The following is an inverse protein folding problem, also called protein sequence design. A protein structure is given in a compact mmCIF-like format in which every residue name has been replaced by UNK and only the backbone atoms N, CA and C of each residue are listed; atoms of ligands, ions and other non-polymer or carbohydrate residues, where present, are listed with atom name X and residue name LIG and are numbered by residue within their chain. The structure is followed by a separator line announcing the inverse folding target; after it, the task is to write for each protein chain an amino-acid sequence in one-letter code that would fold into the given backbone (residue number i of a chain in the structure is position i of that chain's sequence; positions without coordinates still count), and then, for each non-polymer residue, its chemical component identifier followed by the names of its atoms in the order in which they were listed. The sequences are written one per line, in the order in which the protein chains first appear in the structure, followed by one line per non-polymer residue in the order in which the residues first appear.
data_IF_034605547235
#
_entry.id   IF_034605547235
#
_cell.length_a   1.000
_cell.length_b   1.000
_cell.length_c   1.000
_cell.angle_alpha   90.00
_cell.angle_beta   90.00
_cell.angle_gamma   90.00
#
_symmetry.space_group_name_H-M   'P 1'
#
loop_
_entity.id
_entity.type
_entity.pdbx_description
1 polymer ?
#
# COMPACT_ATOMS: atom_id res chain seq x y z
N UNK A 1 -18.99 -0.58 -1.75
CA UNK A 1 -18.56 -1.18 -3.13
C UNK A 1 -19.41 -2.32 -3.48
N UNK A 2 -20.21 -1.63 -4.59
CA UNK A 2 -21.30 -2.80 -5.44
C UNK A 2 -20.64 -4.25 -5.77
N UNK A 3 -19.09 -4.18 -6.26
CA UNK A 3 -18.71 -5.33 -6.39
C UNK A 3 -18.86 -6.47 -5.83
N UNK A 4 -18.38 -5.89 -4.18
CA UNK A 4 -18.74 -6.78 -3.14
C UNK A 4 -20.15 -7.06 -2.32
N UNK A 5 -21.16 -6.10 -2.67
CA UNK A 5 -21.94 -6.45 -2.31
C UNK A 5 -23.10 -6.59 -3.17
N UNK A 6 -23.33 -6.62 -4.34
CA UNK A 6 -24.09 -7.48 -5.76
C UNK A 6 -22.92 -7.60 -7.23
N UNK A 7 -21.99 -8.47 -6.60
CA UNK A 7 -21.74 -9.36 -7.72
C UNK A 7 -22.17 -9.78 -9.32
N UNK A 8 -23.08 -10.12 -8.90
CA UNK A 8 -24.00 -10.19 -9.96
C UNK A 8 -24.58 -9.66 -11.05
N UNK A 9 -24.81 -7.99 -10.38
CA UNK A 9 -24.95 -7.02 -11.08
C UNK A 9 -24.40 -6.70 -12.29
N UNK A 10 -22.43 -7.16 -12.26
CA UNK A 10 -21.18 -6.68 -12.95
C UNK A 10 -21.15 -7.69 -14.13
N UNK A 11 -21.83 -9.02 -13.62
CA UNK A 11 -21.91 -10.05 -14.80
C UNK A 11 -20.54 -10.99 -14.76
N UNK A 12 -19.84 -11.63 -15.68
CA UNK A 12 -18.82 -11.97 -16.35
C UNK A 12 -18.17 -10.83 -17.36
N UNK A 13 -16.96 -10.17 -17.16
CA UNK A 13 -16.29 -9.20 -17.89
C UNK A 13 -14.97 -10.56 -18.25
N UNK A 14 -14.55 -10.06 -19.71
CA UNK A 14 -13.06 -10.85 -20.01
C UNK A 14 -12.17 -9.88 -20.07
N UNK A 15 -12.46 -8.82 -20.04
CA UNK A 15 -11.57 -7.02 -20.02
C UNK A 15 -12.30 -6.21 -19.07
N UNK A 16 -11.42 -5.68 -19.02
CA UNK A 16 -12.06 -4.50 -18.41
C UNK A 16 -10.97 -2.89 -18.09
N UNK A 17 -11.89 -1.71 -18.93
CA UNK A 17 -10.92 -0.38 -18.68
C UNK A 17 -11.34 0.46 -17.97
N UNK A 18 -10.48 1.09 -16.80
CA UNK A 18 -10.64 2.11 -15.84
C UNK A 18 -10.57 3.74 -16.21
N UNK A 19 -11.37 4.02 -16.12
CA UNK A 19 -10.85 5.83 -16.88
C UNK A 19 -10.68 6.85 -16.25
N UNK A 20 -9.07 6.70 -16.19
CA UNK A 20 -8.59 7.45 -15.35
C UNK A 20 -7.38 8.93 -16.26
N UNK A 21 -7.54 9.59 -15.38
CA UNK A 21 -6.62 10.69 -16.55
C UNK A 21 -5.24 10.59 -16.39
N UNK A 22 -4.82 9.97 -17.67
CA UNK A 22 -3.79 9.17 -18.16
C UNK A 22 -3.42 10.16 -19.60
N UNK A 23 -4.00 11.04 -19.77
CA UNK A 23 -3.90 12.30 -20.92
C UNK A 23 -4.02 11.07 -22.27
N UNK A 24 -5.10 10.27 -22.46
CA UNK A 24 -5.32 9.12 -23.26
C UNK A 24 -4.13 7.84 -23.63
N UNK A 25 -3.49 8.17 -22.53
CA UNK A 25 -2.51 6.99 -22.75
C UNK A 25 -2.56 5.46 -21.91
N UNK A 26 -2.46 4.09 -22.73
CA UNK A 26 -3.29 3.23 -22.21
C UNK A 26 -2.16 2.88 -21.27
N UNK A 27 -2.42 2.79 -19.82
CA UNK A 27 -1.55 2.13 -18.94
C UNK A 27 -1.90 0.38 -18.79
N UNK A 28 -1.02 -0.84 -18.57
CA UNK A 28 -0.96 -1.86 -18.09
C UNK A 28 -1.09 -2.58 -16.83
N UNK A 29 -1.38 -1.36 -15.17
CA UNK A 29 -1.45 -1.29 -13.98
C UNK A 29 -1.22 -0.39 -13.21
N UNK A 30 -1.53 -0.52 -11.86
CA UNK A 30 -1.36 0.12 -10.83
C UNK A 30 -0.74 -0.65 -10.07
N UNK A 31 0.08 0.02 -9.09
CA UNK A 31 0.67 -0.10 -7.97
C UNK A 31 -0.59 -0.45 -6.69
N UNK A 32 -0.50 -1.34 -5.69
CA UNK A 32 -1.59 -1.26 -4.94
C UNK A 32 -1.14 -0.62 -3.87
N UNK A 33 -2.20 -0.40 -2.63
CA UNK A 33 -1.76 0.57 -1.29
C UNK A 33 -2.30 -0.49 -0.28
N UNK A 34 -1.14 -0.54 0.79
CA UNK A 34 -1.64 -1.23 1.87
C UNK A 34 -1.27 0.20 3.19
N UNK A 35 -2.08 0.56 3.82
CA UNK A 35 -1.65 1.34 4.95
C UNK A 35 -2.05 1.09 6.11
N UNK A 36 -1.23 1.14 6.78
CA UNK A 36 -1.11 0.73 8.25
C UNK A 36 -0.97 1.33 9.13
N UNK A 37 -1.46 1.29 10.30
CA UNK A 37 -1.16 2.03 11.73
C UNK A 37 -0.41 1.27 12.48
N UNK A 38 0.93 1.72 13.23
CA UNK A 38 1.22 0.59 14.22
C UNK A 38 1.44 1.98 15.36
N UNK A 39 0.89 1.18 16.61
CA UNK A 39 0.24 1.90 17.98
C UNK A 39 1.76 0.96 19.35
N UNK A 40 2.01 2.01 19.62
CA UNK A 40 3.19 1.96 21.10
C UNK A 40 2.69 2.09 22.13
N UNK A 41 2.24 1.13 23.16
CA UNK A 41 1.51 1.35 24.34
C UNK A 41 3.16 1.52 25.47
N UNK A 42 2.59 2.30 26.62
CA UNK A 42 3.08 2.59 28.08
C UNK A 42 2.85 2.46 28.91
N UNK A 43 3.36 3.26 29.53
CA UNK A 43 2.74 3.73 31.19
C UNK A 43 3.24 4.96 31.18
N UNK A 44 2.17 6.12 32.01
CA UNK A 44 2.77 7.37 32.28
C UNK A 44 3.32 7.46 33.58
N UNK A 45 4.19 8.19 33.67
CA UNK A 45 5.13 8.96 35.23
C UNK A 45 4.83 10.02 34.67
N UNK A 46 5.65 10.86 35.92
CA UNK A 46 5.65 12.59 36.06
C UNK A 46 6.81 12.06 35.57
N UNK A 47 7.23 13.35 34.13
CA UNK A 47 8.71 13.96 33.71
C UNK A 47 10.07 13.83 34.51
N UNK A 48 9.75 13.64 35.75
CA UNK A 48 10.98 14.04 36.68
C UNK A 48 11.54 12.56 37.11
N UNK A 49 10.25 11.63 37.14
CA UNK A 49 10.60 10.31 37.69
C UNK A 49 10.05 9.39 36.23
N UNK A 50 10.91 9.26 35.04
CA UNK A 50 10.82 8.47 33.82
C UNK A 50 11.21 7.28 34.07
N UNK A 51 11.98 6.62 35.18
CA UNK A 51 12.25 5.00 35.74
C UNK A 51 11.01 4.68 36.01
N UNK A 52 9.97 5.29 36.66
CA UNK A 52 8.40 4.73 36.97
C UNK A 52 7.58 4.47 35.88
N UNK A 53 7.62 4.81 34.60
CA UNK A 53 6.73 4.78 33.29
C UNK A 53 7.74 3.96 32.16
N UNK A 54 6.82 4.12 31.02
CA UNK A 54 7.30 3.24 29.76
C UNK A 54 6.98 4.07 28.64
N UNK A 55 8.05 4.66 27.79
CA UNK A 55 7.77 5.62 27.03
C UNK A 55 7.17 5.18 25.89
N UNK A 56 5.78 5.36 25.26
CA UNK A 56 5.71 4.74 23.70
C UNK A 56 6.04 5.33 23.27
N UNK A 57 7.02 7.13 23.35
CA UNK A 57 7.42 7.56 21.64
C UNK A 57 8.69 6.99 21.59
N UNK A 58 9.63 6.25 22.59
CA UNK A 58 11.10 5.91 22.56
C UNK A 58 10.54 4.25 21.70
N UNK A 59 9.44 3.76 22.37
CA UNK A 59 8.78 2.61 21.23
C UNK A 59 8.76 2.58 19.63
N UNK A 60 7.78 3.74 20.08
CA UNK A 60 7.45 4.23 18.34
C UNK A 60 8.98 4.78 17.73
N UNK A 61 9.49 5.65 18.09
CA UNK A 61 10.96 6.08 17.26
C UNK A 61 11.74 4.73 16.88
N UNK A 62 11.83 3.85 17.67
CA UNK A 62 12.80 2.82 17.46
C UNK A 62 11.74 1.79 16.20
N UNK A 63 10.33 1.81 16.00
CA UNK A 63 9.82 1.31 15.43
C UNK A 63 9.78 2.13 13.99
N UNK A 64 9.88 3.75 13.73
CA UNK A 64 9.78 4.30 12.86
C UNK A 64 11.26 3.92 12.05
N UNK A 65 12.64 4.13 12.54
CA UNK A 65 13.79 3.41 12.65
C UNK A 65 14.25 2.04 11.76
N UNK A 66 13.44 0.81 12.64
CA UNK A 66 13.64 -0.21 12.24
C UNK A 66 12.48 -0.20 10.34
N UNK A 67 11.59 0.22 10.10
CA UNK A 67 10.51 0.46 9.22
C UNK A 67 11.63 1.13 7.83
N UNK A 68 12.71 2.45 8.44
CA UNK A 68 13.33 3.11 7.64
C UNK A 68 14.29 1.82 6.48
N UNK A 69 14.75 0.73 7.68
CA UNK A 69 15.79 0.02 7.13
C UNK A 69 14.98 -1.39 6.71
N UNK A 70 13.44 -1.42 6.05
CA UNK A 70 12.42 -2.38 5.86
C UNK A 70 12.91 -2.81 4.29
N UNK A 71 13.36 -4.28 4.06
CA UNK A 71 13.32 -4.64 2.62
C UNK A 71 12.36 -5.40 2.40
N UNK A 72 12.10 -5.32 1.13
CA UNK A 72 11.13 -6.54 0.68
C UNK A 72 11.70 -7.12 0.21
N UNK A 73 11.38 -8.68 -0.11
CA UNK A 73 11.98 -10.04 -0.63
C UNK A 73 11.46 -9.96 -1.51
N UNK A 74 10.70 -9.36 -2.47
CA UNK A 74 11.01 -9.01 -3.65
C UNK A 74 11.14 -8.21 -4.44
N UNK A 75 12.17 -8.96 -5.95
CA UNK A 75 12.66 -8.22 -6.83
C UNK A 75 12.00 -7.02 -7.61
N UNK A 76 12.64 -5.66 -7.61
CA UNK A 76 11.69 -4.68 -8.57
C UNK A 76 11.17 -5.12 -9.68
N UNK A 77 9.91 -4.77 -10.03
CA UNK A 77 8.91 -5.11 -11.03
C UNK A 77 9.46 -4.61 -12.33
N UNK A 78 9.63 -5.01 -13.80
CA UNK A 78 10.47 -4.50 -14.77
C UNK A 78 9.54 -3.02 -14.99
N UNK A 79 8.27 -2.76 -15.08
CA UNK A 79 7.48 -1.88 -15.41
C UNK A 79 7.15 -0.96 -14.37
N UNK A 80 6.61 -1.43 -12.71
CA UNK A 80 6.22 -0.74 -12.10
C UNK A 80 7.32 -0.50 -10.70
N UNK A 81 8.80 -1.17 -11.07
CA UNK A 81 9.78 -0.74 -10.43
C UNK A 81 9.74 -1.71 -8.92
N UNK A 82 10.56 -1.21 -7.76
CA UNK A 82 10.30 -1.55 -6.26
C UNK A 82 9.32 -1.35 -5.81
N UNK A 83 8.72 -1.94 -5.09
CA UNK A 83 7.78 -1.71 -3.75
C UNK A 83 8.18 -1.12 -3.05
N UNK A 84 7.75 0.32 -2.32
CA UNK A 84 7.99 1.49 -1.30
C UNK A 84 7.24 1.33 0.00
N UNK A 85 8.24 1.60 1.07
CA UNK A 85 7.43 1.99 2.45
C UNK A 85 7.76 3.43 2.99
N UNK A 86 6.83 4.08 3.36
CA UNK A 86 7.05 5.43 3.68
C UNK A 86 5.91 5.55 5.56
N UNK A 87 6.37 6.10 6.16
CA UNK A 87 6.38 6.28 7.33
C UNK A 87 5.79 8.00 7.03
N UNK A 88 4.35 8.49 7.05
CA UNK A 88 3.44 9.45 6.72
C UNK A 88 3.47 10.45 8.03
N UNK A 89 3.03 9.69 9.02
CA UNK A 89 2.46 10.38 9.82
C UNK A 89 3.26 9.92 11.48
N UNK A 90 3.52 11.18 12.53
CA UNK A 90 4.17 10.26 13.42
C UNK A 90 3.06 11.26 14.79
N UNK A 91 2.40 10.42 16.14
CA UNK A 91 1.66 11.19 17.25
C UNK A 91 2.17 10.43 18.57
N UNK A 92 2.13 10.83 19.65
CA UNK A 92 2.93 10.88 20.79
C UNK A 92 2.35 11.65 21.98
N UNK A 93 2.14 10.92 23.33
CA UNK A 93 2.15 12.08 24.18
C UNK A 93 1.28 13.46 24.58
N UNK A 94 0.92 13.85 25.49
CA UNK A 94 0.01 14.87 25.80
C UNK A 94 0.34 15.92 26.13
N UNK A 95 1.49 15.85 27.05
CA UNK A 95 2.25 17.32 27.35
C UNK A 95 3.74 17.06 27.47
N UNK A 96 4.44 18.49 27.90
CA UNK A 96 6.27 18.07 28.01
C UNK A 96 6.70 17.09 29.48
N UNK A 97 5.72 17.10 30.55
CA UNK A 97 6.24 17.00 31.89
C UNK A 97 5.27 15.66 32.23
N UNK A 98 5.17 14.81 31.18
CA UNK A 98 4.69 13.77 31.97
C UNK A 98 5.52 12.51 30.55
N UNK A 99 5.31 11.18 31.32
CA UNK A 99 6.34 9.82 30.09
C UNK A 99 4.85 9.94 29.65
N UNK A 100 4.73 9.48 27.94
CA UNK A 100 3.71 9.08 27.30
C UNK A 100 3.23 7.51 26.80
N UNK A 101 2.33 7.64 27.84
CA UNK A 101 1.56 6.13 27.73
C UNK A 101 1.10 5.85 26.08
N UNK A 102 0.97 6.40 25.15
CA UNK A 102 0.82 5.96 23.95
C UNK A 102 1.36 6.95 22.80
N UNK A 103 1.69 6.12 21.72
CA UNK A 103 1.73 6.94 20.33
C UNK A 103 2.05 6.23 19.37
N UNK A 104 1.62 6.48 18.02
CA UNK A 104 1.03 6.25 16.89
C UNK A 104 2.09 6.40 15.41
N UNK A 105 1.98 5.90 14.73
CA UNK A 105 2.20 6.34 12.98
C UNK A 105 1.70 5.37 12.24
N UNK A 106 1.51 6.01 11.05
CA UNK A 106 1.22 5.41 10.20
C UNK A 106 2.06 5.26 8.69
N UNK A 107 1.84 4.11 7.89
CA UNK A 107 2.22 3.62 7.02
C UNK A 107 2.27 3.35 5.27
N UNK A 108 2.97 3.58 4.42
CA UNK A 108 1.68 3.98 3.38
C UNK A 108 2.84 2.71 2.45
N UNK A 109 2.64 1.57 2.29
CA UNK A 109 3.30 1.12 1.52
C UNK A 109 2.86 0.32 0.25
N UNK A 110 3.42 1.12 -0.98
CA UNK A 110 2.87 0.69 -2.72
C UNK A 110 3.67 -1.09 -2.99
N UNK A 111 2.84 -1.24 -3.26
CA UNK A 111 3.18 -2.70 -3.24
C UNK A 111 3.36 -2.65 -5.02
N UNK A 112 3.82 -3.93 -5.93
CA UNK A 112 4.12 -4.49 -6.92
C UNK A 112 3.12 -5.50 -7.25
N UNK A 113 3.28 -5.77 -8.63
CA UNK A 113 2.50 -7.24 -8.94
C UNK A 113 3.19 -8.49 -8.09
N UNK A 114 2.18 -9.52 -7.83
CA UNK A 114 2.58 -10.99 -7.09
C UNK A 114 3.47 -11.03 -5.55
N UNK A 115 3.14 -9.29 -4.85
CA UNK A 115 3.44 -8.99 -3.50
C UNK A 115 2.18 -9.65 -3.15
N UNK A 116 2.43 -10.62 -1.68
CA UNK A 116 1.01 -10.92 -0.56
C UNK A 116 1.60 -10.10 0.28
N UNK A 117 0.28 -9.16 0.70
CA UNK A 117 0.28 -8.11 1.87
C UNK A 117 0.07 -8.70 2.89
N UNK A 118 -0.78 -10.00 3.00
CA UNK A 118 -0.40 -10.78 4.83
C UNK A 118 1.24 -11.58 4.67
N UNK A 119 1.91 -11.60 3.65
CA UNK A 119 3.13 -12.00 3.90
C UNK A 119 3.78 -10.93 4.50
N UNK A 120 3.67 -9.53 3.65
CA UNK A 120 4.41 -8.05 4.09
C UNK A 120 4.03 -7.61 5.47
N UNK A 121 2.79 -8.01 6.01
CA UNK A 121 2.22 -8.07 7.00
C UNK A 121 2.89 -8.35 7.86
N UNK A 122 2.83 -9.85 8.02
CA UNK A 122 3.94 -10.94 8.88
C UNK A 122 5.38 -10.38 9.02
N UNK A 123 6.03 -10.34 8.35
CA UNK A 123 7.38 -9.90 8.32
C UNK A 123 7.31 -8.61 9.34
N UNK A 124 6.68 -7.34 8.96
CA UNK A 124 6.56 -5.94 9.52
C UNK A 124 6.10 -6.56 11.33
N UNK A 125 5.14 -7.53 11.40
CA UNK A 125 4.93 -7.51 13.06
C UNK A 125 6.49 -8.57 13.78
N UNK A 126 7.02 -9.18 12.10
CA UNK A 126 8.66 -9.84 13.14
C UNK A 126 9.69 -8.96 13.66
N UNK A 127 9.11 -7.85 12.37
CA UNK A 127 10.63 -6.93 12.27
C UNK A 127 10.43 -5.71 13.52
N UNK A 128 9.20 -5.49 13.69
CA UNK A 128 8.33 -4.16 14.71
C UNK A 128 8.32 -4.83 16.24
N UNK A 129 8.26 -6.33 16.58
CA UNK A 129 7.89 -7.41 17.71
C UNK A 129 6.88 -6.65 18.59
N UNK A 130 6.81 -7.38 19.55
CA UNK A 130 5.29 -7.35 20.14
C UNK A 130 5.03 -5.91 21.45
N UNK A 131 6.32 -5.08 21.41
CA UNK A 131 5.77 -3.73 21.78
C UNK A 131 4.72 -2.85 20.64
N UNK A 132 5.07 -3.23 19.53
CA UNK A 132 4.03 -2.57 18.65
C UNK A 132 2.76 -3.20 17.75
N UNK A 133 1.66 -2.52 17.93
CA UNK A 133 0.26 -3.36 17.22
C UNK A 133 -0.04 -2.54 16.03
N UNK A 134 -0.08 -3.43 15.15
CA UNK A 134 -0.36 -3.17 13.57
C UNK A 134 -1.59 -3.02 13.79
N UNK A 135 -2.13 -2.59 12.95
CA UNK A 135 -3.87 -2.74 12.44
C UNK A 135 -3.50 -1.91 10.84
N UNK A 136 -4.52 -2.57 9.99
CA UNK A 136 -4.84 -2.16 8.30
C UNK A 136 -6.01 -1.28 8.69
N UNK A 137 -5.70 -0.05 7.79
CA UNK A 137 -6.50 0.94 7.83
C UNK A 137 -6.52 0.69 5.92
N UNK A 138 -5.87 0.64 5.27
CA UNK A 138 -5.84 0.23 3.60
C UNK A 138 -5.37 -0.72 2.98
N UNK A 139 -6.45 -1.81 2.56
CA UNK A 139 -5.47 -3.01 1.58
C UNK A 139 -6.15 -2.75 0.07
N UNK A 140 -5.21 -2.46 -0.94
CA UNK A 140 -5.89 -2.63 -2.08
C UNK A 140 -4.66 -2.86 -2.82
N UNK A 141 -5.01 -4.57 -3.51
CA UNK A 141 -3.99 -4.96 -4.49
C UNK A 141 -3.41 -4.39 -5.53
N UNK A 142 -2.20 -4.38 -6.16
CA UNK A 142 -1.85 -4.14 -6.85
C UNK A 142 -3.17 -4.67 -8.38
N UNK A 143 -2.76 -3.80 -9.65
CA UNK A 143 -3.25 -4.86 -10.75
C UNK A 143 -2.05 -4.28 -11.90
N UNK A 144 -1.84 -5.23 -12.31
CA UNK A 144 -0.93 -5.81 -13.60
C UNK A 144 -1.26 -6.42 -14.93
N UNK A 145 -1.47 -6.26 -15.99
CA UNK A 145 -1.18 -7.01 -17.48
C UNK A 145 -0.55 -7.20 -18.10
N UNK A 146 0.10 -8.36 -18.52
CA UNK A 146 1.65 -8.10 -19.16
C UNK A 146 1.43 -7.69 -20.61
N UNK A 147 2.07 -6.69 -21.37
CA UNK A 147 2.16 -6.50 -22.53
C UNK A 147 1.86 -7.28 -23.90
N UNK A 148 2.02 -8.65 -23.64
CA UNK A 148 1.68 -9.19 -24.58
C UNK A 148 0.74 -10.04 -25.06
N UNK A 149 -0.36 -9.87 -23.23
CA UNK A 149 -1.62 -10.24 -23.19
C UNK A 149 -2.20 -8.91 -24.73
N UNK A 150 -3.06 -10.55 -25.87
CA UNK A 150 -3.77 -9.77 -26.52
C UNK A 150 -4.59 -8.99 -26.88
N UNK A 151 -5.62 -8.89 -25.47
CA UNK A 151 -6.61 -7.53 -25.26
C UNK A 151 -5.62 -6.53 -25.08
N UNK A 152 -4.26 -6.43 -24.46
CA UNK A 152 -3.48 -5.45 -24.21
C UNK A 152 -2.97 -4.97 -25.64
N UNK A 153 -2.61 -6.00 -26.52
CA UNK A 153 -2.64 -5.57 -28.02
C UNK A 153 -3.33 -5.20 -28.95
N UNK A 154 -4.36 -5.66 -28.90
CA UNK A 154 -5.80 -4.90 -29.70
C UNK A 154 -5.98 -3.15 -28.83
N UNK A 155 -5.95 -3.29 -27.60
CA UNK A 155 -5.72 -1.97 -27.38
C UNK A 155 -5.18 -0.80 -27.67
N UNK A 156 -3.82 -1.19 -27.79
CA UNK A 156 -2.62 -0.44 -28.13
C UNK A 156 -2.65 -0.46 -29.91
N UNK A 157 -3.28 -1.48 -30.20
CA UNK A 157 -3.71 -0.92 -31.46
C UNK A 157 -4.72 0.03 -32.14
N UNK A 158 -5.98 0.06 -31.27
CA UNK A 158 -6.45 1.49 -31.89
C UNK A 158 -6.40 2.35 -31.23
N UNK A 159 -4.97 2.21 -30.22
CA UNK A 159 -4.62 3.84 -29.54
C UNK A 159 -3.92 4.27 -30.43
N UNK A 160 -2.78 3.79 -31.33
CA UNK A 160 -2.02 3.70 -32.19
C UNK A 160 -2.57 4.29 -33.57
N UNK A 161 -3.95 3.67 -33.82
CA UNK A 161 -4.56 4.72 -34.97
C UNK A 161 -5.33 5.41 -34.52
N UNK A 162 -5.68 6.21 -33.56
CA UNK A 162 -6.08 7.49 -32.99
C UNK A 162 -4.95 8.35 -32.97
N UNK A 163 -4.14 8.41 -31.99
CA UNK A 163 -3.18 8.95 -31.50
C UNK A 163 -1.94 8.98 -32.46
N UNK A 164 -1.49 8.47 -33.33
CA UNK A 164 -0.83 8.72 -34.77
C UNK A 164 0.43 7.86 -34.00
N UNK A 165 0.50 7.05 -32.92
CA UNK A 165 1.76 6.72 -32.23
C UNK A 165 1.72 5.53 -31.39
N UNK A 166 2.51 4.86 -31.78
CA UNK A 166 2.06 3.05 -30.83
C UNK A 166 2.51 3.94 -29.30
N UNK A 167 1.30 2.98 -28.23
CA UNK A 167 1.72 3.36 -27.20
C UNK A 167 2.58 2.98 -26.53
N UNK A 168 3.58 3.74 -25.20
CA UNK A 168 4.24 2.96 -24.65
C UNK A 168 3.96 2.10 -23.26
N UNK A 169 4.75 0.81 -22.92
CA UNK A 169 4.34 -0.06 -22.02
C UNK A 169 4.51 0.77 -20.44
N UNK A 170 3.71 1.25 -20.06
CA UNK A 170 3.96 1.67 -18.61
C UNK A 170 3.02 1.89 -17.46
N UNK A 171 2.79 1.52 -16.45
CA UNK A 171 1.86 1.47 -14.81
C UNK A 171 1.97 2.67 -14.35
N UNK A 172 1.07 2.75 -13.27
CA UNK A 172 1.04 4.00 -12.36
C UNK A 172 1.20 3.93 -10.91
N UNK A 173 1.72 4.68 -10.65
CA UNK A 173 2.28 4.39 -9.08
C UNK A 173 0.64 4.82 -7.78
N UNK A 174 -0.09 5.20 -8.31
CA UNK A 174 -1.46 5.44 -7.50
C UNK A 174 -1.97 4.21 -8.03
N UNK A 175 -3.49 3.71 -6.88
CA UNK A 175 -4.18 3.07 -7.28
C UNK A 175 -5.61 3.28 -8.25
N UNK A 176 -6.23 2.45 -8.40
CA UNK A 176 -7.44 2.50 -9.02
C UNK A 176 -8.69 1.87 -8.85
N UNK A 177 -9.76 2.06 -9.29
CA UNK A 177 -10.78 0.86 -9.09
C UNK A 177 -10.60 -0.34 -9.61
N UNK A 178 -9.94 -0.56 -10.38
CA UNK A 178 -9.64 -1.90 -11.03
C UNK A 178 -9.29 -2.82 -9.84
N UNK A 179 -8.64 -2.28 -9.12
CA UNK A 179 -8.19 -3.52 -7.86
C UNK A 179 -9.64 -4.34 -7.20
N UNK A 180 -10.34 -3.03 -7.22
CA UNK A 180 -11.99 -3.59 -6.65
C UNK A 180 -12.67 -4.60 -7.50
N UNK A 181 -12.37 -4.07 -8.81
CA UNK A 181 -12.92 -4.92 -9.60
C UNK A 181 -12.67 -6.18 -10.61
N UNK A 182 -11.25 -6.50 -10.48
CA UNK A 182 -10.60 -7.53 -11.19
C UNK A 182 -11.27 -8.83 -10.57
N UNK A 183 -11.23 -8.93 -9.16
CA UNK A 183 -11.64 -10.04 -8.54
C UNK A 183 -12.64 -10.94 -8.96
N UNK A 184 -13.90 -9.66 -8.37
CA UNK A 184 -14.85 -10.21 -8.67
C UNK A 184 -15.61 -10.57 -10.30
N UNK A 185 -14.53 -9.87 -11.09
CA UNK A 185 -15.24 -10.13 -12.87
C UNK A 185 -14.21 -11.31 -12.91
N UNK A 186 -13.70 -11.96 -12.79
CA UNK A 186 -12.38 -12.84 -12.77
C UNK A 186 -11.12 -12.98 -13.03
#
# INVERSE_FOLDING_TARGET
DLAKTAPELMGKAGALIVGEPTSNEPLLGHKGAFWLKAQANGVTAHGSMPHLGDNAIYKLARAALALEDFAFDTPAHPLMGAATLNVGTARGGININSVPDAAELTIDIRTVADQDHAHIYRCLCNKLGSHIQLSTLLDVGSVYTAPTDAWIQDVFAVCAQHLGVKPVEKTVSYFTDAAALKAPLG
#
